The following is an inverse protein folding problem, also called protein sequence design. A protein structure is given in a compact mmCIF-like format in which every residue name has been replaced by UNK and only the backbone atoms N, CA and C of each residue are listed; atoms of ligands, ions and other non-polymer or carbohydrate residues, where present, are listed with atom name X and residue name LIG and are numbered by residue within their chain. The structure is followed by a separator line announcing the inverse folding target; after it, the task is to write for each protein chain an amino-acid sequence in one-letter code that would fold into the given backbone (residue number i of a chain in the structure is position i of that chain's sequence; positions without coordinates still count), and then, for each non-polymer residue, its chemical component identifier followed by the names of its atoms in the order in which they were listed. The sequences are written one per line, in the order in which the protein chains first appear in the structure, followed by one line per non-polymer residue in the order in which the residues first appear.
data_IF_593891872279
#
_entry.id   IF_593891872279
#
_cell.length_a   1.000
_cell.length_b   1.000
_cell.length_c   1.000
_cell.angle_alpha   90.00
_cell.angle_beta   90.00
_cell.angle_gamma   90.00
#
_symmetry.space_group_name_H-M   'P 1'
#
loop_
_entity.id
_entity.type
_entity.pdbx_description
1 polymer ?
#
# COMPACT_ATOMS: atom_id res chain seq x y z
N UNK A 1 23.05 -52.36 4.37
CA UNK A 1 22.16 -52.24 3.69
C UNK A 1 22.46 -50.24 3.72
N UNK A 2 23.31 -49.87 2.55
CA UNK A 2 23.59 -48.76 2.69
C UNK A 2 22.48 -47.84 2.79
N UNK A 3 22.12 -47.17 3.40
CA UNK A 3 21.17 -45.46 3.55
C UNK A 3 21.89 -44.74 2.31
N UNK A 4 21.72 -44.36 1.12
CA UNK A 4 22.15 -43.49 0.89
C UNK A 4 21.50 -42.16 1.31
N UNK A 5 22.42 -41.12 2.48
CA UNK A 5 21.79 -40.22 2.91
C UNK A 5 21.58 -39.10 1.77
N UNK A 6 20.63 -39.12 1.35
CA UNK A 6 19.71 -37.88 0.72
C UNK A 6 19.25 -36.70 1.13
N UNK A 7 20.51 -35.68 1.58
CA UNK A 7 20.05 -34.09 1.60
C UNK A 7 19.01 -33.60 1.05
N UNK A 8 18.19 -33.46 -0.04
CA UNK A 8 17.67 -32.31 -0.79
C UNK A 8 17.50 -31.20 -0.05
N UNK A 9 17.42 -30.25 -0.29
CA UNK A 9 17.17 -28.44 -0.29
C UNK A 9 16.30 -28.02 -1.64
N UNK A 10 15.55 -27.96 -1.29
CA UNK A 10 14.70 -26.73 -2.26
C UNK A 10 14.39 -25.31 -1.88
N UNK A 11 15.08 -24.65 -2.76
CA UNK A 11 14.56 -23.36 -2.58
C UNK A 11 13.61 -22.77 -3.59
N UNK A 12 12.62 -22.39 -2.88
CA UNK A 12 11.78 -21.39 -3.86
C UNK A 12 11.20 -19.97 -3.29
N UNK A 13 11.32 -19.02 -4.40
CA UNK A 13 10.93 -17.76 -4.73
C UNK A 13 9.73 -17.79 -5.40
N UNK A 14 8.83 -17.56 -4.73
CA UNK A 14 6.85 -16.96 -5.12
C UNK A 14 6.83 -15.47 -4.57
N UNK A 15 6.68 -14.36 -5.68
CA UNK A 15 6.43 -12.92 -5.88
C UNK A 15 5.22 -12.67 -5.93
N UNK A 16 4.12 -12.27 -5.17
CA UNK A 16 3.19 -12.35 -5.11
C UNK A 16 2.54 -10.60 -5.17
N UNK A 17 1.36 -9.78 -5.90
CA UNK A 17 0.66 -8.84 -5.67
C UNK A 17 -0.08 -9.60 -4.67
N UNK A 18 -0.63 -8.68 -3.52
CA UNK A 18 -1.18 -8.80 -2.41
C UNK A 18 -2.24 -7.26 -2.43
N UNK A 19 -3.32 -7.68 -2.07
CA UNK A 19 -4.60 -6.72 -1.84
C UNK A 19 -5.76 -6.65 -1.29
N UNK A 20 -5.95 -6.22 -0.44
CA UNK A 20 -7.52 -5.83 0.32
C UNK A 20 -8.22 -4.87 -0.11
N UNK A 21 -9.60 -4.73 0.03
CA UNK A 21 -10.42 -3.59 -0.14
C UNK A 21 -11.36 -3.85 1.27
N UNK A 22 -11.54 -3.22 2.50
CA UNK A 22 -12.72 -3.84 3.38
C UNK A 22 -13.03 -1.80 3.17
N UNK A 23 -14.54 -2.69 2.94
CA UNK A 23 -15.93 -1.42 3.08
C UNK A 23 -16.75 -1.41 4.30
N UNK A 24 -17.18 -0.23 4.85
CA UNK A 24 -18.48 -0.32 5.85
C UNK A 24 -19.82 -0.67 5.14
N UNK A 25 -19.66 -0.62 3.87
CA UNK A 25 -20.66 -0.71 3.00
C UNK A 25 -20.82 -0.93 1.78
N UNK A 26 -22.01 -1.37 1.24
CA UNK A 26 -22.16 -1.60 -0.07
C UNK A 26 -21.92 -0.64 -1.08
N UNK A 27 -20.74 -0.33 -1.75
CA UNK A 27 -20.26 0.68 -2.76
C UNK A 27 -19.62 0.25 -3.98
N UNK A 28 -20.06 0.60 -5.34
CA UNK A 28 -19.57 0.40 -5.98
C UNK A 28 -17.92 1.56 -6.47
N UNK A 29 -16.98 1.74 -6.17
CA UNK A 29 -16.12 2.69 -6.37
C UNK A 29 -15.21 2.36 -7.70
N UNK A 30 -14.21 3.45 -8.23
CA UNK A 30 -13.01 3.06 -8.65
C UNK A 30 -12.07 3.88 -8.23
N UNK A 31 -10.76 3.21 -8.03
CA UNK A 31 -9.67 4.06 -7.18
C UNK A 31 -8.54 3.67 -7.92
N UNK A 32 -7.73 4.38 -8.48
CA UNK A 32 -6.08 3.92 -8.40
C UNK A 32 -4.85 4.83 -8.23
N UNK A 33 -3.84 4.80 -8.38
CA UNK A 33 -2.62 5.36 -8.38
C UNK A 33 -1.54 5.02 -8.95
N UNK A 34 -0.46 6.33 -9.23
CA UNK A 34 0.70 5.92 -10.17
C UNK A 34 1.63 6.24 -9.32
N UNK A 35 1.91 4.51 -8.74
CA UNK A 35 3.04 4.47 -7.68
C UNK A 35 4.69 4.12 -9.08
N UNK A 36 5.63 4.99 -8.78
CA UNK A 36 6.61 5.18 -9.34
C UNK A 36 8.14 5.23 -7.88
N UNK A 37 8.50 3.84 -8.58
CA UNK A 37 9.59 3.03 -7.56
C UNK A 37 10.85 3.86 -7.78
N UNK A 38 11.67 4.46 -7.52
CA UNK A 38 12.84 5.33 -7.82
C UNK A 38 13.84 4.24 -8.23
N UNK A 39 14.71 4.75 -9.09
CA UNK A 39 16.18 4.02 -9.00
C UNK A 39 16.85 3.83 -7.90
N UNK A 40 17.78 2.58 -7.56
CA UNK A 40 18.30 2.48 -6.69
C UNK A 40 17.33 2.19 -5.25
N UNK A 41 16.43 1.96 -5.68
CA UNK A 41 15.87 0.98 -4.35
C UNK A 41 15.87 -0.26 -4.24
N UNK A 42 16.04 -1.01 -2.53
CA UNK A 42 16.55 -1.87 -2.30
C UNK A 42 15.96 -2.59 -1.46
N UNK A 43 15.49 -4.21 -0.57
CA UNK A 43 15.13 -5.02 0.02
C UNK A 43 16.13 -5.69 0.55
N UNK A 44 16.43 -5.71 1.97
CA UNK A 44 17.57 -6.70 2.49
C UNK A 44 16.82 -7.47 3.22
N UNK A 45 16.33 -8.84 3.48
CA UNK A 45 16.38 -9.27 4.26
C UNK A 45 16.80 -10.18 5.02
N UNK A 46 17.03 -9.99 6.08
CA UNK A 46 17.53 -11.13 6.59
C UNK A 46 17.23 -11.98 7.85
N UNK A 47 17.24 -13.36 6.93
CA UNK A 47 16.71 -14.44 7.76
C UNK A 47 16.85 -14.85 8.95
N UNK A 48 18.48 -14.28 9.76
CA UNK A 48 18.79 -14.84 10.97
C UNK A 48 18.18 -13.86 11.83
N UNK A 49 18.06 -12.42 11.55
CA UNK A 49 17.19 -11.64 12.33
C UNK A 49 16.36 -10.61 11.82
N UNK A 50 15.43 -10.71 11.58
CA UNK A 50 14.74 -10.21 11.10
C UNK A 50 14.72 -8.46 10.90
N UNK A 51 14.50 -8.23 12.21
CA UNK A 51 14.57 -7.13 12.71
C UNK A 51 15.74 -6.07 12.14
N UNK A 52 17.05 -6.76 11.73
CA UNK A 52 17.63 -5.58 10.84
C UNK A 52 17.49 -5.68 9.48
N UNK A 53 16.33 -6.57 9.07
CA UNK A 53 15.61 -5.97 7.65
C UNK A 53 16.05 -4.90 7.17
N UNK A 54 16.14 -4.37 5.95
CA UNK A 54 16.21 -2.93 5.62
C UNK A 54 15.45 -2.63 4.37
N UNK A 55 15.06 -1.66 4.32
CA UNK A 55 14.87 -1.65 2.80
C UNK A 55 15.28 0.34 2.64
N UNK A 56 15.91 0.46 1.36
CA UNK A 56 16.49 1.86 0.95
C UNK A 56 15.75 2.59 -0.35
N UNK A 57 15.72 3.74 -0.79
CA UNK A 57 15.41 4.21 -1.47
C UNK A 57 13.99 4.54 -2.15
N UNK A 58 12.58 3.98 -1.03
CA UNK A 58 11.63 3.69 -0.95
C UNK A 58 10.76 5.42 -0.63
N UNK A 59 11.87 6.12 0.22
CA UNK A 59 11.33 7.23 0.57
C UNK A 59 11.74 8.39 -0.70
N UNK A 60 12.14 7.91 -1.70
CA UNK A 60 11.70 8.78 -2.83
C UNK A 60 11.00 8.45 -3.45
N UNK A 61 10.28 7.65 -3.62
CA UNK A 61 8.80 6.87 -4.51
C UNK A 61 7.89 8.03 -4.46
N UNK A 62 6.97 8.14 -5.71
CA UNK A 62 6.21 9.21 -5.41
C UNK A 62 5.13 8.10 -6.20
N UNK A 63 3.75 8.28 -5.07
CA UNK A 63 2.49 8.11 -5.64
C UNK A 63 1.67 9.37 -5.84
N UNK A 64 0.75 9.05 -6.82
CA UNK A 64 -0.12 9.58 -7.51
C UNK A 64 -1.47 9.47 -7.14
N UNK A 65 -2.28 9.94 -6.68
CA UNK A 65 -3.66 9.78 -7.08
C UNK A 65 -4.40 9.26 -8.25
N UNK A 66 -5.44 8.87 -8.77
CA UNK A 66 -5.58 8.66 -9.94
C UNK A 66 -7.40 9.37 -9.40
N UNK A 67 -8.18 9.27 -10.02
CA UNK A 67 -9.69 10.07 -9.89
C UNK A 67 -10.62 8.71 -9.14
N UNK A 68 -10.84 9.16 -8.12
CA UNK A 68 -11.89 8.33 -7.26
C UNK A 68 -13.26 8.66 -7.62
N UNK A 69 -14.05 7.50 -8.10
CA UNK A 69 -15.07 7.31 -8.46
C UNK A 69 -16.09 6.67 -7.80
N UNK A 70 -17.26 6.79 -7.34
CA UNK A 70 -17.94 5.85 -6.48
C UNK A 70 -19.58 6.31 -6.86
N UNK A 71 -20.54 5.13 -6.28
CA UNK A 71 -21.84 5.52 -6.77
C UNK A 71 -22.48 6.48 -5.64
N UNK A 72 -21.67 6.24 -4.65
CA UNK A 72 -22.51 7.34 -3.43
C UNK A 72 -21.15 7.94 -2.33
N UNK A 73 -21.80 9.23 -1.89
CA UNK A 73 -20.90 10.43 -1.41
C UNK A 73 -20.63 9.80 0.14
N UNK A 74 -21.23 8.79 0.96
CA UNK A 74 -20.42 8.35 2.20
C UNK A 74 -19.79 7.30 2.10
N UNK A 75 -18.47 7.22 2.00
CA UNK A 75 -17.50 5.97 1.38
C UNK A 75 -17.03 6.11 3.15
N UNK A 76 -16.91 4.83 3.54
CA UNK A 76 -15.56 4.80 4.70
C UNK A 76 -15.05 3.41 4.06
N UNK A 77 -13.89 3.76 3.70
CA UNK A 77 -12.70 2.38 3.35
C UNK A 77 -11.05 2.55 3.59
N UNK A 78 -10.88 1.09 3.79
CA UNK A 78 -9.52 0.92 3.35
C UNK A 78 -8.84 0.12 2.55
N UNK A 79 -8.01 0.59 1.51
CA UNK A 79 -7.58 -0.01 0.96
C UNK A 79 -6.29 -0.40 1.15
N UNK A 80 -5.92 -2.05 0.89
CA UNK A 80 -3.89 -1.96 0.80
C UNK A 80 -3.73 -2.54 -0.35
N UNK A 81 -2.56 -2.28 -0.79
CA UNK A 81 -1.56 -3.22 -2.13
C UNK A 81 -0.36 -3.40 -1.51
N UNK A 82 0.25 -4.62 -1.47
CA UNK A 82 1.80 -5.01 -1.00
C UNK A 82 2.04 -5.83 -2.65
N UNK A 83 3.31 -5.95 -2.40
CA UNK A 83 4.18 -6.21 -3.17
C UNK A 83 4.59 -8.07 -2.31
N UNK A 84 4.30 -9.25 -2.32
CA UNK A 84 5.25 -10.12 -1.63
C UNK A 84 6.08 -10.78 -2.05
N UNK A 85 7.53 -10.65 -2.04
CA UNK A 85 8.04 -11.83 -2.18
C UNK A 85 8.32 -12.35 -1.12
N UNK A 86 7.61 -13.93 -1.34
CA UNK A 86 7.69 -15.01 -0.34
C UNK A 86 9.00 -16.12 -0.66
N UNK A 87 9.83 -16.21 0.03
CA UNK A 87 11.11 -17.02 0.01
C UNK A 87 10.87 -18.88 1.09
N UNK A 88 10.89 -19.27 0.16
CA UNK A 88 10.83 -20.99 1.30
C UNK A 88 11.80 -21.85 0.93
N UNK A 89 12.66 -22.63 1.74
CA UNK A 89 13.42 -23.25 1.86
C UNK A 89 12.89 -24.69 2.83
N UNK A 90 12.70 -25.73 1.85
CA UNK A 90 12.34 -26.76 2.22
C UNK A 90 13.65 -28.01 2.29
N UNK A 91 13.56 -28.78 3.34
CA UNK A 91 15.04 -29.50 3.57
C UNK A 91 14.17 -30.92 3.57
N UNK A 92 14.62 -31.78 3.01
CA UNK A 92 13.99 -33.22 3.34
C UNK A 92 15.36 -34.03 3.53
N UNK A 93 15.10 -34.66 4.63
CA UNK A 93 16.01 -35.40 5.05
C UNK A 93 15.22 -37.26 4.90
N UNK A 94 16.33 -38.08 4.30
CA UNK A 94 16.33 -39.47 4.19
C UNK A 94 14.94 -39.55 3.13
N UNK A 95 15.20 -39.86 2.01
CA UNK A 95 14.35 -40.18 0.58
C UNK A 95 13.25 -41.44 1.31
N UNK A 96 11.52 -41.14 1.45
CA UNK A 96 11.01 -41.89 1.68
C UNK A 96 10.57 -42.34 3.64
N UNK A 97 10.93 -41.53 4.56
CA UNK A 97 11.14 -41.43 5.76
C UNK A 97 10.24 -40.57 6.29
N UNK A 98 9.87 -39.38 5.63
CA UNK A 98 8.64 -37.76 5.96
C UNK A 98 9.56 -37.45 6.94
N UNK A 99 11.14 -37.44 7.17
CA UNK A 99 10.96 -36.31 7.82
C UNK A 99 11.33 -34.72 6.81
N UNK A 100 10.81 -33.94 6.94
CA UNK A 100 10.92 -32.32 6.28
C UNK A 100 11.20 -31.31 7.29
N UNK A 101 11.64 -30.05 6.81
CA UNK A 101 11.64 -29.23 7.48
C UNK A 101 11.35 -28.06 6.58
N UNK A 102 10.38 -27.17 6.96
CA UNK A 102 10.15 -26.65 5.99
C UNK A 102 10.65 -24.88 6.64
N UNK A 103 11.29 -23.49 5.99
CA UNK A 103 11.45 -22.49 6.52
C UNK A 103 10.98 -21.24 5.70
N UNK A 104 10.46 -20.50 6.16
CA UNK A 104 9.56 -19.36 4.62
C UNK A 104 9.75 -18.05 5.42
N UNK A 105 9.67 -17.18 4.53
CA UNK A 105 9.78 -15.71 5.51
C UNK A 105 9.09 -14.72 3.97
N UNK A 106 8.60 -13.96 4.27
CA UNK A 106 7.77 -13.13 3.16
C UNK A 106 7.60 -11.77 3.46
N UNK A 107 7.91 -10.38 3.12
CA UNK A 107 7.89 -9.01 2.84
C UNK A 107 6.96 -8.61 2.63
N UNK A 108 5.82 -7.60 2.96
CA UNK A 108 5.41 -6.68 2.08
C UNK A 108 6.03 -5.72 1.70
N UNK A 109 6.40 -5.13 0.65
CA UNK A 109 7.40 -4.16 0.14
C UNK A 109 7.17 -3.91 -1.46
N UNK A 110 6.59 -2.71 -1.58
CA UNK A 110 6.37 -1.86 -0.61
C UNK A 110 4.45 -2.38 -0.39
N UNK A 111 4.18 -1.94 0.78
CA UNK A 111 3.26 -1.75 0.95
C UNK A 111 1.84 -0.47 1.21
N UNK A 112 1.38 -0.11 0.00
CA UNK A 112 0.62 0.94 -0.07
C UNK A 112 -0.79 0.64 0.93
N UNK A 113 -0.83 1.71 1.67
CA UNK A 113 -2.31 2.16 2.49
C UNK A 113 -3.21 3.32 2.05
N UNK A 114 -4.03 3.08 1.79
CA UNK A 114 -5.28 4.40 1.94
C UNK A 114 -6.32 4.14 2.33
N UNK A 115 -6.22 5.16 3.28
CA UNK A 115 -7.61 5.14 4.54
C UNK A 115 -8.54 6.65 4.01
N UNK A 116 -9.73 5.65 3.32
CA UNK A 116 -11.27 6.80 3.26
C UNK A 116 -11.59 7.03 4.07
N UNK A 117 -11.95 8.30 4.55
CA UNK A 117 -12.95 8.27 5.34
C UNK A 117 -13.75 9.48 5.74
N UNK A 118 -15.31 8.93 6.07
CA UNK A 118 -16.33 10.47 5.70
C UNK A 118 -15.86 11.22 6.94
N UNK A 119 -16.22 12.33 6.65
CA UNK A 119 -16.02 13.33 7.57
C UNK A 119 -16.95 14.44 7.66
N UNK A 120 -17.98 14.73 8.96
CA UNK A 120 -19.02 15.46 8.85
C UNK A 120 -18.69 16.85 9.15
N UNK A 121 -19.40 17.91 8.95
CA UNK A 121 -19.14 19.41 9.92
C UNK A 121 -17.61 19.84 9.78
N UNK A 122 -17.08 19.97 8.95
CA UNK A 122 -15.47 19.83 9.01
C UNK A 122 -14.91 21.16 7.90
N UNK A 123 -13.77 21.79 7.98
CA UNK A 123 -12.96 22.44 7.21
C UNK A 123 -13.04 22.20 5.76
N UNK A 124 -12.72 23.18 4.84
CA UNK A 124 -12.13 22.51 4.05
C UNK A 124 -10.85 21.73 3.40
N UNK A 125 -10.05 21.54 4.97
CA UNK A 125 -9.06 20.64 5.27
C UNK A 125 -9.73 19.52 5.78
N UNK A 126 -11.07 19.12 5.93
CA UNK A 126 -11.36 17.94 6.72
C UNK A 126 -10.84 17.77 8.07
N UNK A 127 -10.72 19.03 8.74
CA UNK A 127 -10.59 19.42 10.33
C UNK A 127 -11.94 19.48 10.91
N UNK A 128 -12.37 18.94 12.41
CA UNK A 128 -13.21 19.55 12.56
C UNK A 128 -13.51 20.89 12.55
N UNK A 129 -15.30 21.67 12.46
CA UNK A 129 -15.36 22.72 12.13
C UNK A 129 -15.29 23.20 13.77
N UNK A 130 -14.64 24.63 14.15
CA UNK A 130 -15.55 24.85 15.27
C UNK A 130 -16.76 25.49 15.46
N UNK A 131 -16.89 25.51 16.51
CA UNK A 131 -17.60 26.03 16.67
C UNK A 131 -18.34 27.24 16.50
N UNK A 132 -17.32 28.20 16.34
CA UNK A 132 -16.83 29.61 15.94
C UNK A 132 -17.16 30.34 14.92
N UNK A 133 -16.62 29.09 13.38
CA UNK A 133 -16.57 29.21 12.34
C UNK A 133 -17.91 29.53 11.96
N UNK A 134 -17.63 30.36 10.96
CA UNK A 134 -18.84 30.56 10.19
C UNK A 134 -19.65 29.39 9.52
N UNK A 135 -20.80 29.30 9.24
CA UNK A 135 -21.43 28.12 8.98
C UNK A 135 -21.00 28.30 6.99
N UNK A 136 -20.75 29.13 6.47
CA UNK A 136 -20.45 29.45 5.18
C UNK A 136 -18.94 28.62 4.61
N UNK A 137 -18.40 28.37 5.92
CA UNK A 137 -17.42 27.86 5.98
C UNK A 137 -16.87 26.21 6.39
N UNK A 138 -18.39 25.94 6.93
CA UNK A 138 -18.45 24.40 7.51
C UNK A 138 -19.07 24.04 6.12
N UNK A 139 -18.21 22.88 5.55
CA UNK A 139 -18.90 21.57 4.85
C UNK A 139 -19.35 20.49 5.97
N UNK A 140 -20.45 20.21 5.18
CA UNK A 140 -21.42 19.41 5.62
C UNK A 140 -21.14 17.61 5.64
N UNK A 141 -20.16 17.68 4.46
CA UNK A 141 -19.98 15.97 4.16
C UNK A 141 -18.82 16.25 3.57
N UNK A 142 -17.63 15.86 4.08
CA UNK A 142 -16.30 15.34 3.51
C UNK A 142 -15.33 14.69 2.76
N UNK A 143 -15.15 13.51 1.97
CA UNK A 143 -13.83 12.68 2.30
C UNK A 143 -12.35 12.93 2.63
N UNK A 144 -12.02 12.62 3.46
CA UNK A 144 -10.50 12.48 3.69
C UNK A 144 -9.95 11.27 2.97
N UNK A 145 -9.06 11.43 2.46
CA UNK A 145 -8.32 10.23 1.65
C UNK A 145 -6.49 10.50 2.12
N UNK A 146 -6.16 9.42 3.44
CA UNK A 146 -5.14 9.21 3.86
C UNK A 146 -4.14 8.41 2.95
N UNK A 147 -3.40 8.49 2.35
CA UNK A 147 -2.61 7.41 1.47
C UNK A 147 -1.00 7.84 2.65
N UNK A 148 -0.48 6.29 2.74
CA UNK A 148 0.97 5.88 3.25
C UNK A 148 1.30 4.63 2.59
N UNK A 149 2.79 4.82 2.61
CA UNK A 149 3.61 3.52 2.07
C UNK A 149 4.45 3.05 3.70
N UNK A 150 4.24 1.70 3.72
CA UNK A 150 4.95 0.97 4.43
C UNK A 150 5.34 -0.46 3.62
N UNK A 151 5.78 -0.91 5.33
CA UNK A 151 6.75 -2.74 5.34
C UNK A 151 5.68 -3.24 6.32
N UNK A 152 5.64 -4.35 5.69
CA UNK A 152 4.77 -5.67 6.66
C UNK A 152 6.18 -6.79 6.49
N UNK A 153 6.89 -7.10 7.85
CA UNK A 153 8.04 -8.66 7.50
C UNK A 153 7.11 -9.63 8.03
N UNK A 154 7.17 -10.62 7.48
CA UNK A 154 6.63 -11.76 8.27
C UNK A 154 7.75 -13.05 7.96
N UNK A 155 8.24 -13.73 9.15
CA UNK A 155 8.77 -14.68 9.26
C UNK A 155 8.22 -15.65 10.00
N UNK A 156 8.64 -17.40 9.51
CA UNK A 156 8.07 -18.79 10.02
C UNK A 156 9.76 -19.25 10.02
N UNK A 157 9.92 -19.24 11.20
CA UNK A 157 11.38 -20.31 10.95
C UNK A 157 11.77 -21.61 11.05
N UNK A 158 10.34 -22.62 11.39
CA UNK A 158 10.50 -23.84 11.14
C UNK A 158 9.08 -24.12 11.40
N UNK A 159 8.70 -25.12 10.28
CA UNK A 159 7.57 -26.50 10.57
C UNK A 159 8.37 -27.68 10.24
N UNK A 160 8.53 -28.82 11.19
CA UNK A 160 9.12 -29.59 11.29
C UNK A 160 8.26 -30.35 11.27
N UNK A 161 8.16 -31.62 10.31
CA UNK A 161 7.23 -32.75 10.25
C UNK A 161 7.87 -34.01 10.94
N UNK A 162 8.61 -33.82 11.81
CA UNK A 162 9.09 -34.85 13.21
C UNK A 162 8.26 -34.68 14.30
N UNK A 163 7.65 -36.17 14.30
CA UNK A 163 6.13 -36.49 14.68
C UNK A 163 5.84 -36.09 16.01
N UNK A 164 6.30 -35.18 16.89
CA UNK A 164 6.13 -34.59 18.06
C UNK A 164 6.72 -32.59 18.62
N UNK A 165 6.80 -32.29 17.87
CA UNK A 165 7.43 -30.69 17.53
C UNK A 165 6.95 -29.81 16.58
N UNK A 166 5.75 -29.36 16.68
CA UNK A 166 5.00 -27.97 15.75
C UNK A 166 5.56 -27.20 16.61
N UNK A 167 6.85 -26.39 16.42
CA UNK A 167 7.14 -24.90 16.84
C UNK A 167 6.78 -24.07 15.66
N UNK A 168 5.93 -23.29 15.85
CA UNK A 168 5.89 -22.23 14.77
C UNK A 168 5.96 -20.67 15.89
N UNK A 169 7.26 -20.44 15.18
CA UNK A 169 7.64 -19.11 16.04
C UNK A 169 7.77 -18.29 14.31
N UNK A 170 6.29 -17.28 14.40
CA UNK A 170 5.47 -16.48 13.59
C UNK A 170 6.19 -14.97 14.15
N UNK A 171 6.68 -13.92 13.53
CA UNK A 171 6.85 -12.94 13.85
C UNK A 171 6.67 -11.84 12.93
N UNK A 172 5.71 -10.95 13.33
CA UNK A 172 5.54 -9.87 12.63
C UNK A 172 5.77 -9.05 12.74
N UNK A 173 5.91 -8.07 11.39
CA UNK A 173 6.25 -6.14 12.41
C UNK A 173 5.76 -5.68 10.89
N UNK A 174 5.28 -4.70 11.76
CA UNK A 174 4.63 -3.54 10.54
C UNK A 174 5.19 -2.05 10.98
N UNK A 175 5.16 -1.79 9.56
CA UNK A 175 6.07 0.40 9.79
C UNK A 175 5.35 0.23 8.56
N UNK A 176 4.73 1.88 8.87
CA UNK A 176 4.41 3.04 8.14
C UNK A 176 5.97 3.76 7.86
N UNK A 177 6.42 4.07 6.18
CA UNK A 177 7.86 4.95 5.94
C UNK A 177 7.30 6.00 5.94
N UNK A 178 6.38 6.53 5.25
CA UNK A 178 5.94 7.61 4.85
C UNK A 178 4.47 8.02 4.54
N UNK A 179 4.11 9.32 5.34
CA UNK A 179 2.51 9.38 4.89
C UNK A 179 2.56 10.20 3.73
N UNK A 180 1.81 10.23 2.22
CA UNK A 180 1.67 10.84 1.34
C UNK A 180 0.68 12.09 2.31
N UNK A 181 0.49 13.10 0.96
CA UNK A 181 -0.22 14.14 0.72
C UNK A 181 -1.99 13.75 1.26
N UNK A 182 -2.04 13.79 2.16
CA UNK A 182 -3.98 13.99 2.32
C UNK A 182 -4.73 14.79 1.52
N UNK A 183 -6.02 14.20 0.97
CA UNK A 183 -6.88 14.84 0.17
C UNK A 183 -8.22 14.70 1.18
N UNK A 184 -8.61 16.26 0.82
CA UNK A 184 -10.13 16.19 1.44
C UNK A 184 -11.02 16.58 -0.15
N UNK A 185 -12.19 16.54 0.18
CA UNK A 185 -12.93 16.17 -1.39
C UNK A 185 -13.99 16.23 -0.74
N UNK A 186 -14.90 16.66 -2.33
CA UNK A 186 -16.32 16.17 -1.92
C UNK A 186 -17.09 15.60 -3.24
N UNK A 187 -18.04 14.58 -2.43
CA UNK A 187 -18.93 13.89 -3.96
C UNK A 187 -19.78 14.96 -4.73
N UNK A 188 -20.05 15.07 -5.89
CA UNK A 188 -20.55 15.19 -7.16
C UNK A 188 -21.62 14.04 -7.22
N UNK A 189 -22.91 14.11 -7.22
CA UNK A 189 -23.71 12.91 -7.37
C UNK A 189 -23.99 13.28 -9.02
N UNK A 190 -23.89 14.37 -9.48
CA UNK A 190 -24.18 14.68 -11.10
C UNK A 190 -23.03 13.80 -11.84
N UNK A 191 -22.07 14.12 -11.26
CA UNK A 191 -20.59 13.24 -12.10
C UNK A 191 -19.87 12.01 -11.38
N UNK A 192 -20.85 11.43 -10.19
CA UNK A 192 -20.41 10.67 -9.74
C UNK A 192 -18.73 10.63 -9.28
N UNK A 193 -18.09 11.83 -9.09
CA UNK A 193 -16.82 11.69 -8.74
C UNK A 193 -16.65 12.83 -7.41
N UNK A 194 -15.54 12.23 -7.02
CA UNK A 194 -15.05 13.21 -5.55
C UNK A 194 -14.06 14.19 -6.58
N UNK A 195 -14.38 15.24 -6.09
CA UNK A 195 -13.33 16.74 -5.98
C UNK A 195 -13.56 17.49 -5.74
N UNK A 196 -12.58 18.80 -5.50
CA UNK A 196 -12.39 19.99 -4.51
C UNK A 196 -13.50 20.43 -3.64
N UNK A 197 -13.38 20.71 -2.16
CA UNK A 197 -14.82 20.97 -1.87
C UNK A 197 -15.21 22.15 -2.36
N UNK A 198 -16.63 22.13 -2.84
CA UNK A 198 -17.27 23.12 -3.79
C UNK A 198 -18.96 23.45 -2.95
N UNK A 199 -18.80 24.04 -2.35
CA UNK A 199 -20.39 24.51 -2.32
C UNK A 199 -21.16 24.74 -2.97
N UNK A 200 -22.16 23.97 -2.35
CA UNK A 200 -23.50 23.84 -3.48
C UNK A 200 -24.27 25.08 -3.11
N UNK A 201 -24.65 26.15 -4.13
CA UNK A 201 -25.01 27.05 -4.14
C UNK A 201 -23.84 28.19 -5.45
N UNK A 202 -22.66 27.87 -5.21
CA UNK A 202 -22.19 28.74 -7.02
C UNK A 202 -22.55 27.92 -8.44
N UNK A 203 -23.66 27.91 -9.02
CA UNK A 203 -23.23 27.88 -10.55
C UNK A 203 -22.47 28.91 -11.04
N UNK A 204 -21.03 28.47 -11.28
CA UNK A 204 -20.15 29.41 -12.24
C UNK A 204 -19.02 28.00 -13.03
N UNK A 205 -19.44 28.30 -13.83
CA UNK A 205 -18.58 27.30 -14.38
C UNK A 205 -17.21 28.19 -15.14
N UNK A 206 -16.32 27.59 -14.20
CA UNK A 206 -15.11 27.79 -14.68
C UNK A 206 -14.27 26.37 -14.58
N UNK A 207 -14.15 26.32 -16.26
CA UNK A 207 -12.88 24.82 -16.17
C UNK A 207 -11.87 25.37 -15.38
N UNK A 208 -11.47 24.87 -14.57
CA UNK A 208 -9.98 24.34 -14.01
C UNK A 208 -9.85 23.41 -14.47
N UNK A 209 -9.16 23.32 -15.77
CA UNK A 209 -8.37 22.67 -15.86
C UNK A 209 -6.71 22.67 -14.75
N UNK A 210 -6.71 21.02 -14.29
CA UNK A 210 -5.29 21.17 -13.63
C UNK A 210 -4.74 20.73 -14.82
N UNK A 211 -4.36 21.77 -15.37
CA UNK A 211 -2.93 21.92 -16.56
C UNK A 211 -1.68 21.91 -15.37
N UNK A 212 -1.57 20.54 -15.57
CA UNK A 212 0.61 20.53 -14.87
C UNK A 212 1.38 21.76 -15.52
N UNK A 213 2.11 22.69 -15.12
CA UNK A 213 2.55 22.97 -16.24
C UNK A 213 3.90 23.05 -16.78
N UNK A 214 3.84 22.69 -18.32
CA UNK A 214 4.52 22.27 -18.59
C UNK A 214 5.36 23.58 -19.03
N UNK A 215 6.65 23.34 -17.80
CA UNK A 215 7.87 23.97 -18.29
C UNK A 215 8.52 23.78 -19.47
N UNK A 216 8.29 24.42 -20.41
CA UNK A 216 9.09 24.42 -21.71
C UNK A 216 10.53 25.00 -21.60
N UNK A 217 11.48 24.49 -21.61
CA UNK A 217 12.77 25.36 -22.26
C UNK A 217 13.37 24.36 -23.10
N UNK A 218 13.99 24.68 -24.52
CA UNK A 218 14.09 24.54 -25.54
C UNK A 218 15.95 23.96 -25.39
N UNK A 219 16.39 23.57 -25.96
CA UNK A 219 17.53 22.91 -26.74
C UNK A 219 19.40 23.55 -26.32
N UNK A 220 19.70 22.87 -26.00
CA UNK A 220 21.33 22.65 -26.54
C UNK A 220 21.52 21.37 -26.90
N UNK A 221 22.32 21.29 -28.17
CA UNK A 221 22.84 20.37 -28.83
C UNK A 221 24.27 20.59 -28.67
N UNK A 222 24.82 18.88 -28.03
CA UNK A 222 26.33 18.76 -28.44
C UNK A 222 26.73 17.55 -28.48
N UNK A 223 26.80 16.71 -30.04
CA UNK A 223 27.72 15.86 -30.62
C UNK A 223 28.25 15.29 -29.73
N UNK A 224 28.61 13.76 -30.61
CA UNK A 224 29.39 12.94 -30.22
C UNK A 224 31.10 12.97 -29.67
N UNK A 225 31.48 11.98 -28.73
CA UNK A 225 32.55 11.06 -29.30
C UNK A 225 32.22 9.41 -28.47
#
# INVERSE_FOLDING_TARGET
MYIDKVVTITFSFNPEIHGWVNTTQDVNFTYGFDFVVQPGSEVLISLDDPFNSMSLGFNQSTLTPLDLTSTTGDIDMALELSFRPAVSFQIDLFDGYGASANASAYVDVPKLDVQVKQVHNATSSCDPAPASLPAAQVYANLTNIVPSIGFDAFAVAAETELIFLNQHQGYNKSWTIHNFSTACVQYSAAKKTLGPPSKSGSTTSTHASVAGVLLAMIMAVFATM
#
